data_IF_871702689714
#
_entry.id   IF_871702689714
#
_cell.length_a   1.000
_cell.length_b   1.000
_cell.length_c   1.000
_cell.angle_alpha   90.00
_cell.angle_beta   90.00
_cell.angle_gamma   90.00
#
_symmetry.space_group_name_H-M   'P 1'
#
loop_
_entity.id
_entity.type
_entity.pdbx_description
1 polymer ?
#
# COMPACT_ATOMS: atom_id res chain seq x y z
N UNK A 1 -4.41 16.20 -2.94
CA UNK A 1 -3.95 15.37 -1.83
C UNK A 1 -2.92 14.28 -1.54
N UNK A 2 -2.05 13.94 -2.90
CA UNK A 2 -1.26 13.23 -3.30
C UNK A 2 0.17 13.77 -2.68
N UNK A 3 0.60 15.20 -2.55
CA UNK A 3 1.67 15.77 -1.78
C UNK A 3 1.54 15.37 -0.17
N UNK A 4 0.42 15.20 0.58
CA UNK A 4 0.23 14.93 1.78
C UNK A 4 0.54 13.76 2.28
N UNK A 5 0.05 12.72 1.03
CA UNK A 5 0.25 10.90 1.25
C UNK A 5 1.47 10.92 0.93
N UNK A 6 2.27 11.41 -0.05
CA UNK A 6 3.49 11.52 -0.37
C UNK A 6 4.28 11.74 0.96
N UNK A 7 4.29 12.85 1.72
CA UNK A 7 4.63 12.90 2.88
C UNK A 7 4.74 12.29 3.40
N UNK A 8 3.67 11.37 3.93
CA UNK A 8 3.24 10.61 4.70
C UNK A 8 4.46 9.29 4.50
N UNK A 9 4.52 8.36 3.45
CA UNK A 9 4.77 7.70 3.12
C UNK A 9 6.90 7.69 3.26
N UNK A 10 6.94 9.06 2.92
CA UNK A 10 8.29 9.26 3.18
C UNK A 10 8.62 9.71 4.57
N UNK A 11 8.09 10.19 5.60
CA UNK A 11 8.34 10.33 6.76
C UNK A 11 8.17 9.07 7.69
N UNK A 12 7.62 7.92 7.06
CA UNK A 12 7.21 6.39 7.62
C UNK A 12 8.45 5.89 7.16
N UNK A 13 8.79 5.97 5.88
CA UNK A 13 10.24 5.27 5.35
C UNK A 13 11.34 5.56 6.52
N UNK A 14 11.55 7.06 6.53
CA UNK A 14 12.36 7.71 7.62
C UNK A 14 12.66 7.90 9.19
N UNK A 15 11.12 7.07 9.44
CA UNK A 15 10.87 6.77 10.95
C UNK A 15 11.07 8.06 11.88
N UNK A 16 10.44 8.83 10.96
CA UNK A 16 10.28 10.33 11.62
C UNK A 16 8.84 10.90 11.56
N UNK A 17 7.50 10.34 11.21
CA UNK A 17 6.36 10.36 11.36
C UNK A 17 6.21 10.95 13.14
N UNK A 18 6.25 10.26 14.01
CA UNK A 18 5.79 10.81 15.06
C UNK A 18 6.83 11.74 15.62
N UNK A 19 7.69 12.02 15.18
CA UNK A 19 9.04 13.54 15.80
C UNK A 19 7.92 14.63 14.79
N UNK A 20 7.62 14.38 14.20
CA UNK A 20 7.56 15.98 12.50
C UNK A 20 6.10 15.94 13.31
N UNK A 21 5.05 14.61 13.76
CA UNK A 21 4.08 15.41 14.51
C UNK A 21 3.78 15.73 16.14
N UNK A 22 4.67 15.74 16.64
CA UNK A 22 5.18 16.21 17.52
C UNK A 22 5.20 17.56 17.74
N UNK A 23 6.23 18.05 16.99
CA UNK A 23 6.73 19.19 16.50
C UNK A 23 5.43 20.06 16.26
N UNK A 24 4.30 19.32 15.13
CA UNK A 24 3.09 19.93 14.99
C UNK A 24 2.17 20.19 16.35
N UNK A 25 2.11 19.52 16.77
CA UNK A 25 1.30 19.21 18.04
C UNK A 25 1.13 20.62 19.47
N UNK A 26 3.09 20.19 19.51
CA UNK A 26 3.49 21.14 20.39
C UNK A 26 3.33 22.71 20.07
N UNK A 27 3.35 23.14 18.78
CA UNK A 27 2.97 24.40 18.55
C UNK A 27 1.23 24.65 17.87
N UNK A 28 0.58 23.56 18.48
CA UNK A 28 -0.78 23.32 18.17
C UNK A 28 -1.95 25.29 18.21
N UNK A 29 -1.48 25.50 18.78
CA UNK A 29 -2.10 27.18 19.30
C UNK A 29 -1.79 28.21 18.57
N UNK A 30 -0.56 28.13 17.46
CA UNK A 30 -0.45 29.07 16.70
C UNK A 30 -0.66 28.40 15.06
N UNK A 31 -0.08 26.92 15.30
CA UNK A 31 -0.18 26.70 13.42
C UNK A 31 -1.79 25.60 13.22
N UNK A 32 -2.56 25.25 14.10
CA UNK A 32 -3.76 24.46 13.64
C UNK A 32 -4.65 25.02 14.13
N UNK A 33 -4.71 26.22 14.97
CA UNK A 33 -6.37 26.86 14.95
C UNK A 33 -6.54 27.41 13.84
N UNK A 34 -6.08 27.55 13.12
CA UNK A 34 -6.42 28.76 11.60
C UNK A 34 -7.34 27.29 10.85
N UNK A 35 -6.86 25.83 10.83
CA UNK A 35 -7.35 25.04 10.18
C UNK A 35 -7.96 23.85 10.78
N UNK A 36 -8.53 23.93 12.06
CA UNK A 36 -9.21 23.13 12.62
C UNK A 36 -10.23 23.70 13.85
N UNK A 37 -11.02 23.53 14.13
CA UNK A 37 -12.03 23.22 14.87
C UNK A 37 -11.70 23.31 16.42
N UNK A 38 -12.21 23.93 16.94
CA UNK A 38 -11.94 23.96 18.82
C UNK A 38 -11.91 22.50 19.14
N UNK A 39 -12.87 21.39 19.00
CA UNK A 39 -13.10 20.27 19.12
C UNK A 39 -12.42 19.16 18.45
N UNK A 40 -11.44 19.43 17.55
CA UNK A 40 -10.84 18.78 16.92
C UNK A 40 -9.75 18.23 17.47
N UNK A 41 -9.52 17.05 16.94
CA UNK A 41 -8.87 16.01 17.41
C UNK A 41 -7.42 16.54 17.77
N UNK A 42 -7.08 17.17 16.73
CA UNK A 42 -5.79 17.58 16.44
C UNK A 42 -5.33 18.91 17.72
N UNK A 43 -6.75 19.38 18.13
CA UNK A 43 -6.08 20.65 19.12
C UNK A 43 -6.54 19.66 20.59
N UNK A 44 -7.18 18.71 20.75
CA UNK A 44 -7.44 17.70 21.71
C UNK A 44 -6.47 17.28 22.53
N UNK A 45 -6.09 17.08 23.79
CA UNK A 45 -5.05 16.64 24.23
C UNK A 45 -4.80 15.13 23.93
N UNK A 46 -5.88 14.67 23.18
CA UNK A 46 -5.99 13.30 23.06
C UNK A 46 -4.80 13.06 21.70
N UNK A 47 -4.46 14.21 21.29
CA UNK A 47 -3.12 13.87 20.27
C UNK A 47 -2.27 13.58 21.05
N UNK A 48 -1.72 13.35 21.77
CA UNK A 48 -0.39 13.49 22.39
C UNK A 48 -0.04 11.80 22.56
N UNK A 49 -1.85 11.08 22.43
CA UNK A 49 -1.71 9.17 22.79
C UNK A 49 -1.29 9.06 21.78
N UNK A 50 -2.15 9.70 20.17
CA UNK A 50 -1.84 9.19 19.05
C UNK A 50 -0.47 9.21 18.53
N UNK A 51 0.28 10.43 18.79
CA UNK A 51 1.77 10.67 18.63
C UNK A 51 2.68 9.27 19.57
N UNK A 52 2.24 9.07 20.85
CA UNK A 52 2.64 8.18 21.54
C UNK A 52 2.71 6.52 20.57
N UNK A 53 1.89 6.09 20.20
CA UNK A 53 1.21 5.24 19.38
C UNK A 53 2.18 4.78 18.33
N UNK A 54 2.60 6.27 17.09
CA UNK A 54 3.11 6.56 16.29
C UNK A 54 4.49 6.12 16.69
N UNK A 55 5.21 6.43 17.62
CA UNK A 55 6.42 6.37 17.92
C UNK A 55 6.76 4.54 18.40
N UNK A 56 5.81 3.98 18.18
CA UNK A 56 5.85 2.43 17.63
C UNK A 56 6.32 2.10 16.73
N UNK A 57 5.46 2.82 15.72
CA UNK A 57 6.05 2.55 13.85
C UNK A 57 7.30 2.90 13.02
N UNK A 58 8.69 3.33 14.35
CA UNK A 58 9.67 3.81 14.37
C UNK A 58 10.21 2.06 13.89
N UNK A 59 10.25 1.11 14.41
CA UNK A 59 10.53 -0.06 14.30
C UNK A 59 10.11 -0.85 12.91
N UNK A 60 9.39 -0.29 12.48
CA UNK A 60 8.82 -0.80 10.90
C UNK A 60 9.97 -0.50 10.02
N UNK A 61 10.33 -1.41 9.15
CA UNK A 61 11.11 -1.08 8.07
C UNK A 61 10.01 -1.09 6.55
N UNK A 62 9.82 0.65 6.16
CA UNK A 62 8.73 0.57 5.34
C UNK A 62 9.94 1.12 3.78
N UNK A 63 9.25 0.22 2.82
CA UNK A 63 9.43 0.45 1.64
C UNK A 63 8.12 0.77 0.62
N UNK A 64 7.93 2.04 0.40
CA UNK A 64 6.68 2.58 0.22
C UNK A 64 7.10 3.08 -0.82
N UNK A 65 6.56 2.46 -2.71
CA UNK A 65 6.20 3.59 -3.64
C UNK A 65 5.97 4.92 -3.56
N UNK A 66 6.62 6.14 -4.21
CA UNK A 66 6.30 7.35 -4.57
C UNK A 66 6.79 7.90 -5.87
N UNK A 67 7.74 7.01 -6.47
CA UNK A 67 7.99 7.36 -7.66
C UNK A 67 6.99 6.82 -8.65
N UNK A 68 6.16 7.13 -9.62
CA UNK A 68 5.52 6.51 -10.86
C UNK A 68 3.97 6.63 -10.28
N UNK A 69 3.61 6.68 -9.22
CA UNK A 69 2.02 6.64 -8.36
C UNK A 69 1.60 7.50 -8.89
N UNK A 70 0.14 7.61 -8.96
CA UNK A 70 -0.73 9.08 -8.70
C UNK A 70 -1.48 8.72 -7.22
N UNK A 71 -0.77 9.67 -6.50
CA UNK A 71 -0.50 9.89 -5.40
C UNK A 71 -2.22 10.18 -4.82
N UNK A 72 -2.87 11.02 -5.96
CA UNK A 72 -4.28 12.15 -5.74
C UNK A 72 -5.34 10.96 -6.15
N UNK A 73 -4.96 9.67 -6.46
CA UNK A 73 -6.33 8.64 -6.21
C UNK A 73 -5.99 8.07 -5.45
N UNK A 74 -6.88 7.22 -4.58
CA UNK A 74 -6.66 6.25 -3.66
C UNK A 74 -6.17 4.60 -4.12
N UNK A 75 -5.20 4.16 -3.55
CA UNK A 75 -4.41 3.19 -3.83
C UNK A 75 -5.66 2.01 -4.50
N UNK A 76 -4.89 1.42 -5.83
CA UNK A 76 -5.94 0.39 -6.30
C UNK A 76 -6.08 -0.78 -5.53
N UNK A 77 -6.92 -1.81 -5.51
CA UNK A 77 -7.02 -2.56 -5.10
C UNK A 77 -6.44 -3.86 -5.34
N UNK A 78 -5.37 -4.64 -4.90
CA UNK A 78 -4.84 -5.36 -5.08
C UNK A 78 -6.00 -6.96 -4.97
N UNK A 79 -6.55 -7.46 -6.39
CA UNK A 79 -7.21 -8.68 -6.12
C UNK A 79 -6.69 -9.80 -6.47
N UNK A 80 -6.23 -10.82 -5.32
CA UNK A 80 -5.53 -11.85 -4.98
C UNK A 80 -6.16 -12.96 -5.02
N UNK A 81 -7.45 -12.88 -5.64
CA UNK A 81 -8.16 -14.16 -5.89
C UNK A 81 -7.46 -15.62 -6.28
N UNK A 82 -6.79 -14.59 -7.47
CA UNK A 82 -5.68 -15.28 -8.88
C UNK A 82 -5.01 -16.58 -7.65
N UNK A 83 -4.58 -15.86 -6.37
CA UNK A 83 -3.66 -16.63 -5.43
C UNK A 83 -4.52 -17.02 -4.36
N UNK A 84 -5.47 -17.24 -4.47
CA UNK A 84 -6.10 -17.74 -3.43
C UNK A 84 -6.64 -18.81 -3.52
N UNK A 85 -5.95 -20.24 -3.26
CA UNK A 85 -6.40 -21.56 -3.58
C UNK A 85 -7.87 -22.15 -3.33
N UNK A 86 -8.99 -21.63 -3.73
CA UNK A 86 -10.46 -21.97 -3.24
C UNK A 86 -9.88 -23.88 -2.37
N UNK A 87 -10.43 -24.38 -1.24
CA UNK A 87 -10.27 -25.57 -0.46
C UNK A 87 -10.85 -26.61 -1.18
N UNK A 88 -12.43 -25.89 -2.23
CA UNK A 88 -12.54 -26.84 -3.12
C UNK A 88 -11.62 -27.35 -3.94
N UNK A 89 -10.47 -27.27 -4.02
CA UNK A 89 -9.92 -28.30 -5.36
C UNK A 89 -9.04 -29.22 -4.90
N UNK A 90 -8.88 -29.40 -3.32
CA UNK A 90 -8.29 -30.70 -3.06
C UNK A 90 -9.24 -31.53 -2.71
N UNK A 91 -10.69 -31.29 -3.56
CA UNK A 91 -11.92 -32.32 -2.99
C UNK A 91 -12.49 -32.71 -4.01
N UNK A 92 -12.20 -32.41 -5.11
CA UNK A 92 -13.06 -33.09 -6.31
C UNK A 92 -11.81 -33.41 -7.37
N UNK A 93 -11.33 -34.39 -7.47
CA UNK A 93 -11.03 -35.35 -8.39
C UNK A 93 -11.98 -36.49 -9.26
N UNK A 94 -12.99 -35.31 -9.45
CA UNK A 94 -13.95 -36.11 -10.34
C UNK A 94 -14.56 -34.89 -11.14
N UNK A 95 -14.46 -35.14 -12.29
CA UNK A 95 -15.36 -34.52 -13.12
C UNK A 95 -15.79 -32.80 -13.15
N UNK A 96 -14.94 -32.01 -13.66
CA UNK A 96 -15.02 -31.04 -14.91
C UNK A 96 -13.54 -30.37 -15.27
N UNK A 97 -13.17 -31.06 -16.63
CA UNK A 97 -12.78 -30.75 -17.74
C UNK A 97 -13.36 -29.68 -18.49
N UNK A 98 -12.42 -28.65 -18.38
CA UNK A 98 -12.35 -27.50 -19.60
C UNK A 98 -12.28 -25.81 -18.90
N UNK A 99 -12.10 -25.55 -17.74
CA UNK A 99 -11.19 -24.25 -16.98
C UNK A 99 -10.14 -24.81 -16.78
N UNK A 100 -9.18 -24.80 -17.43
CA UNK A 100 -8.13 -24.88 -17.09
C UNK A 100 -7.81 -23.47 -16.53
N UNK A 101 -7.10 -23.85 -14.98
CA UNK A 101 -6.79 -22.93 -14.25
C UNK A 101 -6.01 -21.20 -14.78
N UNK A 102 -6.87 -20.23 -14.38
CA UNK A 102 -6.03 -19.45 -15.54
C UNK A 102 -5.01 -18.48 -15.34
N UNK A 103 -4.47 -18.89 -13.51
CA UNK A 103 -3.25 -19.16 -13.21
C UNK A 103 -2.25 -20.14 -14.65
N UNK A 104 -2.32 -21.53 -14.91
CA UNK A 104 -1.50 -21.73 -15.88
C UNK A 104 -1.88 -21.29 -17.51
N UNK A 105 -3.03 -20.80 -17.86
CA UNK A 105 -3.08 -19.68 -19.27
C UNK A 105 -2.29 -19.06 -19.13
N UNK A 106 -2.35 -18.19 -17.92
CA UNK A 106 -1.14 -16.89 -18.07
C UNK A 106 0.04 -17.46 -18.28
N UNK A 107 0.13 -18.60 -17.68
CA UNK A 107 1.56 -18.81 -17.77
C UNK A 107 2.24 -19.64 -19.12
N UNK A 108 1.16 -20.26 -19.74
CA UNK A 108 1.26 -20.68 -21.21
C UNK A 108 1.50 -19.18 -21.94
N UNK A 109 0.24 -18.59 -22.08
CA UNK A 109 0.54 -17.23 -23.01
C UNK A 109 1.77 -16.68 -22.67
N UNK A 110 2.49 -16.63 -21.06
CA UNK A 110 3.66 -16.19 -20.86
C UNK A 110 4.90 -16.69 -21.59
N UNK A 111 4.89 -17.87 -21.61
CA UNK A 111 6.13 -18.85 -22.41
C UNK A 111 5.97 -18.84 -23.78
N UNK A 112 5.03 -18.62 -24.54
CA UNK A 112 4.81 -18.55 -25.86
C UNK A 112 5.11 -17.19 -26.12
N UNK A 113 5.49 -16.51 -25.95
CA UNK A 113 5.68 -14.67 -25.82
C UNK A 113 7.43 -14.54 -25.56
N UNK A 114 8.04 -15.41 -24.50
CA UNK A 114 9.22 -15.68 -24.61
C UNK A 114 10.15 -16.05 -25.52
N UNK A 115 9.07 -17.33 -25.86
CA UNK A 115 9.62 -18.38 -27.31
C UNK A 115 9.76 -17.67 -28.71
N UNK A 116 8.96 -16.69 -28.84
CA UNK A 116 8.85 -15.95 -29.94
C UNK A 116 9.56 -14.59 -30.15
N UNK A 117 10.26 -13.83 -28.91
CA UNK A 117 11.11 -12.95 -28.52
C UNK A 117 12.44 -13.70 -28.44
N UNK A 118 12.54 -15.05 -28.04
CA UNK A 118 13.94 -15.45 -28.52
C UNK A 118 14.17 -15.75 -30.16
N UNK A 119 13.17 -16.43 -30.52
CA UNK A 119 13.40 -16.55 -32.31
C UNK A 119 13.77 -15.37 -32.62
N UNK A 120 13.14 -14.43 -32.74
CA UNK A 120 13.34 -12.89 -33.01
C UNK A 120 14.40 -12.00 -33.09
N UNK A 121 15.33 -12.51 -31.43
CA UNK A 121 15.99 -12.37 -31.53
C UNK A 121 17.82 -13.11 -31.95
N UNK A 122 17.27 -13.60 -32.64
CA UNK A 122 18.44 -15.12 -32.79
C UNK A 122 18.04 -14.65 -34.75
N UNK A 123 17.64 -13.67 -35.62
CA UNK A 123 18.13 -13.03 -36.79
C UNK A 123 18.44 -11.33 -36.28
#
# INVERSE_FOLDING_TARGET
MGRARAWLRLALMQKKLADYLKVLIDHKDEALVEYFEPDALMLSDEAIVIIGLLVGLNVIDCNLCVKEEDLDCPQGVIDFSLYLRSSNTISSDSSNEEQGDPMTTVLDQKNYIEELNRHLNQK
#
